data_IF_025248011442
#
_entry.id   IF_025248011442
#
_cell.length_a   1.000
_cell.length_b   1.000
_cell.length_c   1.000
_cell.angle_alpha   90.00
_cell.angle_beta   90.00
_cell.angle_gamma   90.00
#
_symmetry.space_group_name_H-M   'P 1'
#
loop_
_entity.id
_entity.type
_entity.pdbx_description
1 polymer ?
#
# COMPACT_ATOMS: atom_id res chain seq x y z
N UNK A 1 -11.28 24.03 11.87
CA UNK A 1 -12.00 22.74 11.31
C UNK A 1 -11.35 21.61 12.17
N UNK A 2 -11.95 21.17 13.00
CA UNK A 2 -11.49 20.14 13.89
C UNK A 2 -11.07 18.84 13.17
N UNK A 3 -10.48 18.19 13.38
CA UNK A 3 -10.67 16.85 12.68
C UNK A 3 -11.45 16.13 13.46
N UNK A 4 -12.41 15.47 12.65
CA UNK A 4 -13.73 14.41 13.46
C UNK A 4 -12.59 13.14 14.52
N UNK A 5 -13.30 12.99 15.76
CA UNK A 5 -12.60 12.32 16.48
C UNK A 5 -12.47 10.77 15.79
N UNK A 6 -11.95 10.11 16.07
CA UNK A 6 -11.61 8.72 15.04
C UNK A 6 -12.89 7.33 15.65
N UNK A 7 -13.45 8.31 16.89
CA UNK A 7 -14.74 7.43 17.63
C UNK A 7 -16.06 7.59 16.49
N UNK A 8 -16.37 8.60 15.41
CA UNK A 8 -17.45 8.53 14.30
C UNK A 8 -17.28 7.53 13.39
N UNK A 9 -16.13 6.78 13.39
CA UNK A 9 -15.50 5.97 12.37
C UNK A 9 -16.21 4.63 13.02
N UNK A 10 -15.70 4.44 14.07
CA UNK A 10 -15.98 3.45 15.26
C UNK A 10 -17.57 2.86 15.23
N UNK A 11 -18.18 3.57 15.03
CA UNK A 11 -20.10 3.29 15.15
C UNK A 11 -20.45 2.58 13.79
N UNK A 12 -19.34 2.86 13.06
CA UNK A 12 -20.05 2.34 11.23
C UNK A 12 -19.03 0.87 10.77
N UNK A 13 -17.83 0.66 11.36
CA UNK A 13 -16.90 -0.52 11.52
C UNK A 13 -16.35 -0.55 12.66
N UNK A 14 -16.35 -1.80 13.51
CA UNK A 14 -16.52 -2.31 14.74
C UNK A 14 -14.70 -2.70 14.83
N UNK A 15 -14.80 -1.56 16.00
CA UNK A 15 -13.08 -1.13 16.43
C UNK A 15 -12.17 -2.25 16.07
N UNK A 16 -12.64 -3.99 16.17
CA UNK A 16 -11.78 -5.17 15.93
C UNK A 16 -11.39 -5.12 14.03
N UNK A 17 -12.50 -4.62 13.68
CA UNK A 17 -12.11 -5.26 12.39
C UNK A 17 -11.48 -4.08 11.88
N UNK A 18 -11.40 -2.62 12.18
CA UNK A 18 -10.78 -2.04 11.76
C UNK A 18 -9.25 -2.33 12.04
N UNK A 19 -8.87 -2.55 13.44
CA UNK A 19 -7.83 -3.45 13.57
C UNK A 19 -7.17 -4.63 12.34
N UNK A 20 -7.86 -5.45 12.75
CA UNK A 20 -7.69 -6.46 11.68
C UNK A 20 -7.30 -6.48 10.00
N UNK A 21 -7.35 -4.74 9.55
CA UNK A 21 -7.59 -4.70 8.20
C UNK A 21 -6.26 -4.00 8.50
N UNK A 22 -5.86 -2.83 9.96
CA UNK A 22 -4.85 -2.34 9.82
C UNK A 22 -3.61 -3.32 10.00
N UNK A 23 -3.75 -4.70 10.56
CA UNK A 23 -2.77 -5.28 10.49
C UNK A 23 -2.13 -5.89 9.07
N UNK A 24 -3.53 -6.16 8.35
CA UNK A 24 -3.11 -6.81 7.35
C UNK A 24 -2.19 -5.84 6.27
N UNK A 25 -2.79 -4.57 6.74
CA UNK A 25 -1.93 -3.47 6.09
C UNK A 25 -0.21 -3.40 6.05
N UNK A 26 -0.21 -3.42 7.38
CA UNK A 26 1.08 -3.29 8.32
C UNK A 26 2.18 -4.11 8.20
N UNK A 27 1.47 -5.37 8.02
CA UNK A 27 2.17 -6.77 7.90
C UNK A 27 1.59 -7.11 6.19
N UNK A 28 1.86 -6.36 5.46
CA UNK A 28 1.35 -7.01 3.69
C UNK A 28 2.89 -7.56 3.30
N UNK A 29 2.41 -8.99 2.89
CA UNK A 29 3.24 -9.13 2.23
C UNK A 29 2.63 -10.18 0.89
N UNK A 30 3.08 -10.66 0.05
CA UNK A 30 3.16 -10.89 -1.48
C UNK A 30 3.00 -12.49 -1.37
N UNK A 31 2.06 -13.14 -1.55
CA UNK A 31 2.19 -14.31 -1.97
C UNK A 31 3.04 -14.80 -2.90
N UNK A 32 3.46 -15.90 -3.08
CA UNK A 32 4.60 -16.59 -3.78
C UNK A 32 3.60 -16.78 -5.08
N UNK A 33 2.60 -17.43 -4.94
CA UNK A 33 1.80 -17.34 -6.12
C UNK A 33 0.98 -16.13 -7.13
N UNK A 34 1.23 -15.05 -6.41
CA UNK A 34 0.82 -13.73 -6.59
C UNK A 34 1.56 -13.07 -7.60
N UNK A 35 0.31 -12.27 -8.46
CA UNK A 35 1.55 -11.03 -9.58
C UNK A 35 1.23 -9.94 -8.61
N UNK A 36 2.00 -9.00 -9.18
CA UNK A 36 2.65 -7.75 -9.08
C UNK A 36 0.74 -7.09 -8.63
N UNK A 37 0.11 -7.28 -9.84
CA UNK A 37 -1.00 -6.74 -10.27
C UNK A 37 -2.03 -7.10 -9.13
N UNK A 38 -2.03 -8.32 -8.77
CA UNK A 38 -2.88 -9.32 -8.24
C UNK A 38 -2.64 -8.65 -6.44
N UNK A 39 -1.32 -8.37 -5.93
CA UNK A 39 -0.88 -8.07 -4.76
C UNK A 39 -1.29 -6.33 -4.36
N UNK A 40 -1.14 -5.88 -5.37
CA UNK A 40 -1.67 -4.58 -5.80
C UNK A 40 -2.78 -3.94 -5.39
N UNK A 41 -3.79 -5.10 -6.40
CA UNK A 41 -5.36 -5.05 -5.89
C UNK A 41 -5.43 -5.42 -4.74
N UNK A 42 -5.04 -6.44 -4.22
CA UNK A 42 -5.39 -6.64 -2.72
C UNK A 42 -5.22 -5.87 -1.98
N UNK A 43 -4.00 -5.26 -1.81
CA UNK A 43 -3.20 -4.14 -1.08
C UNK A 43 -4.31 -2.81 -0.90
N UNK A 44 -4.59 -2.67 -2.13
CA UNK A 44 -6.17 -1.72 -2.25
C UNK A 44 -7.21 -2.07 -1.45
N UNK A 45 -7.50 -3.45 -1.88
CA UNK A 45 -8.98 -3.85 -0.76
C UNK A 45 -8.93 -3.27 0.36
N UNK A 46 -7.59 -3.59 1.18
CA UNK A 46 -7.48 -3.52 2.64
C UNK A 46 -7.84 -2.01 3.02
N UNK A 47 -6.97 -1.20 2.32
CA UNK A 47 -7.44 0.19 2.23
C UNK A 47 -9.12 0.67 2.32
N UNK A 48 -9.90 0.01 1.21
CA UNK A 48 -11.33 0.12 0.92
C UNK A 48 -12.39 -0.67 2.45
N UNK A 49 -11.80 -1.88 2.37
CA UNK A 49 -12.26 -2.21 4.07
C UNK A 49 -12.04 -1.58 5.25
N UNK A 50 -10.87 -0.74 5.48
CA UNK A 50 -10.28 0.08 6.54
C UNK A 50 -11.15 1.60 6.35
N UNK A 51 -11.90 2.24 5.51
CA UNK A 51 -12.32 3.37 5.44
C UNK A 51 -11.17 4.10 5.74
N UNK A 52 -10.37 4.38 4.80
CA UNK A 52 -9.18 5.09 4.47
C UNK A 52 -8.52 6.41 5.52
N UNK A 53 -9.21 6.65 6.36
CA UNK A 53 -8.60 8.40 7.15
C UNK A 53 -7.85 7.97 7.91
N UNK A 54 -6.56 6.87 7.89
CA UNK A 54 -5.16 7.01 8.82
C UNK A 54 -4.17 6.58 8.01
N UNK A 55 -4.13 6.74 7.47
CA UNK A 55 -2.55 6.09 6.25
C UNK A 55 -2.58 7.07 5.77
N UNK A 56 -0.72 7.58 5.90
CA UNK A 56 -0.47 8.96 4.70
C UNK A 56 0.26 7.93 3.52
N UNK A 57 0.07 8.92 2.71
CA UNK A 57 0.67 8.11 1.49
C UNK A 57 1.84 7.12 1.71
N UNK A 58 2.80 8.31 2.10
CA UNK A 58 3.98 7.76 1.85
C UNK A 58 4.60 6.09 2.97
N UNK A 59 3.50 5.67 3.91
CA UNK A 59 3.13 4.98 4.60
C UNK A 59 3.01 3.97 3.90
N UNK A 60 2.09 3.97 2.93
CA UNK A 60 1.32 3.01 1.79
C UNK A 60 2.57 2.74 0.98
N UNK A 61 2.78 3.21 0.33
CA UNK A 61 4.18 2.71 -0.86
C UNK A 61 5.28 2.24 0.12
N UNK A 62 5.76 2.65 1.12
CA UNK A 62 6.84 1.91 2.04
C UNK A 62 6.17 0.54 2.59
N UNK A 63 5.64 0.64 3.07
CA UNK A 63 4.87 -0.95 3.19
C UNK A 63 4.36 -1.78 2.16
N UNK A 64 3.61 -1.23 0.71
CA UNK A 64 3.82 -2.30 -0.32
C UNK A 64 4.95 -2.74 -0.25
N UNK A 65 5.91 -1.18 -1.00
CA UNK A 65 7.34 -2.09 -1.25
C UNK A 65 8.14 -3.20 -0.61
N UNK A 66 7.59 -3.03 0.93
CA UNK A 66 8.38 -3.18 2.04
C UNK A 66 8.07 -4.92 1.87
N UNK A 67 6.77 -5.58 1.47
CA UNK A 67 6.33 -6.69 1.35
C UNK A 67 6.24 -7.34 -0.13
N UNK A 68 6.50 -6.74 -1.32
CA UNK A 68 7.08 -7.19 -2.44
C UNK A 68 7.87 -8.44 -2.64
N UNK A 69 8.11 -9.14 -3.59
CA UNK A 69 8.99 -10.53 -3.24
C UNK A 69 10.21 -9.65 -4.23
N UNK A 70 11.42 -10.20 -4.03
CA UNK A 70 12.49 -9.97 -4.23
C UNK A 70 12.44 -9.61 -5.58
N UNK A 71 12.09 -10.32 -6.59
CA UNK A 71 12.11 -10.35 -8.14
C UNK A 71 11.29 -9.00 -8.23
N UNK A 72 10.05 -9.12 -7.76
CA UNK A 72 9.41 -7.88 -8.17
C UNK A 72 9.70 -6.42 -7.51
N UNK A 73 10.28 -6.62 -6.57
CA UNK A 73 11.37 -5.04 -6.08
C UNK A 73 12.32 -4.52 -7.45
N UNK A 74 12.96 -5.76 -7.83
CA UNK A 74 14.04 -5.39 -8.92
C UNK A 74 13.37 -5.26 -10.09
N UNK A 75 12.09 -5.40 -10.18
CA UNK A 75 11.71 -5.25 -11.81
C UNK A 75 10.86 -3.53 -11.51
N UNK A 76 10.11 -3.61 -10.13
CA UNK A 76 9.75 -2.07 -9.70
C UNK A 76 10.90 -1.09 -10.23
N UNK A 77 11.89 -1.56 -9.33
CA UNK A 77 13.50 -0.51 -9.63
C UNK A 77 13.82 -0.26 -11.00
N UNK A 78 14.13 -1.49 -11.51
CA UNK A 78 14.19 -1.33 -13.11
C UNK A 78 13.36 -0.42 -13.98
N UNK A 79 11.97 -0.74 -13.60
CA UNK A 79 11.25 0.60 -14.41
C UNK A 79 11.54 1.73 -14.04
N UNK A 80 11.77 1.95 -12.78
CA UNK A 80 11.88 3.27 -12.31
C UNK A 80 13.41 3.77 -12.72
N UNK A 81 14.46 3.33 -12.63
CA UNK A 81 15.54 3.21 -13.43
C UNK A 81 15.75 3.69 -14.87
N UNK A 82 15.10 2.64 -15.61
CA UNK A 82 14.72 2.98 -16.99
C UNK A 82 13.89 3.88 -17.29
N UNK A 83 12.95 4.56 -16.83
CA UNK A 83 12.64 5.65 -17.19
C UNK A 83 13.24 6.75 -16.82
N UNK A 84 14.30 7.23 -16.01
CA UNK A 84 15.60 8.11 -15.45
C UNK A 84 16.32 8.26 -16.64
N UNK A 85 16.69 6.93 -17.75
CA UNK A 85 17.86 6.80 -18.87
C UNK A 85 17.42 7.45 -20.07
N UNK A 86 15.76 7.44 -20.14
CA UNK A 86 15.16 8.42 -21.38
C UNK A 86 15.12 9.78 -21.12
N UNK A 87 15.59 10.44 -19.96
CA UNK A 87 15.53 11.92 -19.40
C UNK A 87 17.34 12.91 -19.53
N UNK A 88 17.64 11.86 -19.66
CA UNK A 88 19.27 12.53 -19.87
C UNK A 88 19.47 13.27 -21.65
N UNK A 89 19.19 14.42 -21.41
CA UNK A 89 19.58 15.38 -23.06
C UNK A 89 20.16 14.65 -23.55
N UNK A 90 20.39 14.56 -24.56
CA UNK A 90 21.56 14.39 -25.90
C UNK A 90 22.38 15.16 -25.60
N UNK A 91 24.09 15.43 -25.86
CA UNK A 91 24.79 16.45 -25.98
C UNK A 91 24.94 17.25 -27.01
#
# INVERSE_FOLDING_TARGET
>A
MGRPPQQVLARYCSPSKTEEWRKKITHFEQEEDETLRDAWERYCDYFLQCLYHGFEEQFRIETFYGGLMKGDKILHDSLCQGKLMNMAPPK
#
